data_IF_589964213165
#
_entry.id   IF_589964213165
#
_cell.length_a   1.000
_cell.length_b   1.000
_cell.length_c   1.000
_cell.angle_alpha   90.00
_cell.angle_beta   90.00
_cell.angle_gamma   90.00
#
_symmetry.space_group_name_H-M   'P 1'
#
loop_
_entity.id
_entity.type
_entity.pdbx_description
1 polymer ?
#
# COMPACT_ATOMS: atom_id res chain seq x y z
N UNK A 1 -11.77 -6.07 22.12
CA UNK A 1 -13.44 -6.84 22.81
C UNK A 1 -14.45 -7.29 21.43
N UNK A 2 -14.66 -8.71 21.61
CA UNK A 2 -15.91 -9.52 20.42
C UNK A 2 -15.02 -10.41 19.46
N UNK A 3 -13.80 -10.73 19.94
CA UNK A 3 -13.61 -11.75 18.44
C UNK A 3 -14.73 -13.02 18.83
N UNK A 4 -15.19 -12.79 17.60
CA UNK A 4 -16.49 -14.30 17.63
C UNK A 4 -15.61 -15.42 17.38
N UNK A 5 -14.37 -15.19 16.57
CA UNK A 5 -13.40 -16.54 15.56
C UNK A 5 -14.07 -16.61 14.74
N UNK A 6 -14.49 -17.59 14.45
CA UNK A 6 -15.05 -18.51 12.95
C UNK A 6 -16.19 -18.81 13.04
N UNK A 7 -16.92 -18.19 12.77
CA UNK A 7 -18.83 -18.77 12.71
C UNK A 7 -19.01 -19.19 11.30
N UNK A 8 -19.54 -20.74 11.53
CA UNK A 8 -19.69 -21.30 10.41
C UNK A 8 -21.27 -21.73 9.96
N UNK A 9 -22.20 -21.28 11.26
CA UNK A 9 -23.61 -21.89 11.56
C UNK A 9 -23.83 -20.90 12.27
N UNK A 10 -25.56 -20.52 12.17
CA UNK A 10 -26.22 -19.93 12.90
C UNK A 10 -25.92 -19.89 15.04
N UNK A 11 -25.34 -21.50 14.85
CA UNK A 11 -25.40 -21.81 16.16
C UNK A 11 -24.38 -21.49 17.12
N UNK A 12 -22.99 -20.74 16.36
CA UNK A 12 -21.90 -20.40 16.38
C UNK A 12 -22.06 -19.29 17.42
N UNK A 13 -23.45 -18.52 16.97
CA UNK A 13 -23.43 -16.89 17.42
C UNK A 13 -23.68 -17.08 19.17
N UNK A 14 -23.32 -16.27 19.54
CA UNK A 14 -23.33 -16.28 20.90
C UNK A 14 -24.79 -15.19 21.10
N UNK A 15 -25.25 -15.90 22.51
CA UNK A 15 -26.55 -15.54 22.54
C UNK A 15 -26.98 -14.00 22.35
N UNK A 16 -28.10 -13.43 22.49
CA UNK A 16 -28.80 -12.04 21.91
C UNK A 16 -27.98 -11.09 22.88
N UNK A 17 -28.24 -11.76 24.46
CA UNK A 17 -27.67 -10.68 25.22
C UNK A 17 -26.42 -10.19 25.21
N UNK A 18 -25.06 -10.86 24.88
CA UNK A 18 -23.76 -11.26 24.42
C UNK A 18 -23.81 -9.89 23.74
N UNK A 19 -24.75 -10.33 22.39
CA UNK A 19 -24.40 -9.44 21.40
C UNK A 19 -25.09 -8.21 21.11
N UNK A 20 -26.17 -7.80 22.71
CA UNK A 20 -26.32 -6.67 22.57
C UNK A 20 -25.18 -5.74 23.55
N UNK A 21 -24.74 -6.59 24.08
CA UNK A 21 -23.62 -5.90 25.21
C UNK A 21 -22.61 -5.61 24.61
N UNK A 22 -22.25 -6.43 23.13
CA UNK A 22 -21.32 -5.61 22.03
C UNK A 22 -21.30 -4.38 21.41
N UNK A 23 -22.81 -4.59 21.26
CA UNK A 23 -23.73 -3.27 20.36
C UNK A 23 -23.40 -2.30 21.12
N UNK A 24 -23.79 -1.94 22.53
CA UNK A 24 -24.19 -0.76 23.23
C UNK A 24 -22.36 -0.16 23.44
N UNK A 25 -21.66 -1.39 23.66
CA UNK A 25 -19.79 -1.08 24.01
C UNK A 25 -19.60 -0.65 22.35
N UNK A 26 -19.86 -0.68 21.26
CA UNK A 26 -19.63 -0.03 20.41
C UNK A 26 -20.15 1.33 20.13
N UNK A 27 -21.23 1.87 20.91
CA UNK A 27 -21.72 2.66 20.39
C UNK A 27 -20.72 4.02 20.96
N UNK A 28 -20.80 2.99 22.58
CA UNK A 28 -19.88 4.06 23.58
C UNK A 28 -18.32 4.48 23.16
N UNK A 29 -18.10 3.40 21.85
CA UNK A 29 -16.49 3.63 21.73
C UNK A 29 -16.80 4.60 20.33
N UNK A 30 -18.01 4.61 19.82
CA UNK A 30 -17.98 5.76 18.66
C UNK A 30 -18.24 6.93 19.02
N UNK A 31 -18.99 7.04 19.88
CA UNK A 31 -19.64 8.28 20.49
C UNK A 31 -17.76 8.66 20.72
N UNK A 32 -17.21 8.28 21.82
CA UNK A 32 -15.78 8.83 22.44
C UNK A 32 -14.62 8.65 21.27
N UNK A 33 -15.25 8.59 20.23
CA UNK A 33 -14.55 8.95 18.72
C UNK A 33 -13.32 8.40 18.74
N UNK A 34 -13.23 6.95 19.39
CA UNK A 34 -12.22 5.60 19.29
C UNK A 34 -12.06 4.94 18.29
N UNK A 35 -10.87 5.63 17.59
CA UNK A 35 -10.99 4.58 16.38
C UNK A 35 -9.91 3.69 16.43
N UNK A 36 -9.92 2.11 15.87
CA UNK A 36 -9.63 1.41 15.86
C UNK A 36 -8.04 1.53 14.90
N UNK A 37 -6.65 1.49 16.10
CA UNK A 37 -5.80 1.85 14.96
C UNK A 37 -5.41 0.38 14.49
N UNK A 38 -5.43 0.37 12.90
CA UNK A 38 -4.93 -0.39 12.25
C UNK A 38 -3.84 -0.86 12.47
N UNK A 39 -2.63 -1.81 13.21
CA UNK A 39 -1.59 -2.29 12.96
C UNK A 39 -1.27 -3.40 11.51
N UNK A 40 -0.59 -1.83 10.76
CA UNK A 40 -0.05 -2.98 9.75
C UNK A 40 1.55 -2.81 10.02
N UNK A 41 1.89 -4.35 10.00
CA UNK A 41 3.13 -4.69 9.67
C UNK A 41 4.19 -3.81 8.74
N UNK A 42 5.09 -2.94 9.08
CA UNK A 42 5.45 -2.08 7.81
C UNK A 42 6.07 -2.98 6.96
N UNK A 43 5.75 -3.29 5.53
CA UNK A 43 6.37 -4.03 4.42
C UNK A 43 7.93 -3.62 4.31
N UNK A 44 8.62 -4.96 4.27
CA UNK A 44 10.12 -4.93 3.86
C UNK A 44 10.15 -3.83 3.14
N UNK A 45 11.31 -2.95 3.40
CA UNK A 45 11.47 -2.23 2.02
C UNK A 45 12.77 -2.79 0.94
N UNK A 46 11.99 -2.18 -0.54
CA UNK A 46 12.80 -2.68 -1.61
C UNK A 46 13.73 -2.05 -2.16
N UNK A 47 15.16 -2.46 -2.06
CA UNK A 47 16.23 -1.64 -2.09
C UNK A 47 16.41 -1.30 -3.34
N UNK A 48 16.79 -0.01 -3.91
CA UNK A 48 16.90 0.18 -4.62
C UNK A 48 18.28 0.09 -5.56
N UNK A 49 18.13 -0.50 -6.60
CA UNK A 49 18.85 -0.82 -7.80
C UNK A 49 19.57 0.23 -8.13
N UNK A 50 21.15 0.12 -8.48
CA UNK A 50 22.06 0.87 -9.09
C UNK A 50 21.93 1.37 -10.35
N UNK A 51 20.94 0.78 -11.15
CA UNK A 51 21.05 1.38 -12.47
C UNK A 51 19.64 2.34 -12.65
N UNK A 52 18.83 2.49 -11.28
CA UNK A 52 17.41 2.92 -11.50
C UNK A 52 17.95 4.15 -10.64
N UNK A 53 18.78 4.13 -9.81
CA UNK A 53 19.17 5.50 -9.35
C UNK A 53 20.25 6.52 -9.99
N UNK A 54 21.04 5.99 -10.96
CA UNK A 54 21.91 6.22 -11.81
C UNK A 54 20.62 7.28 -12.98
N UNK A 55 19.97 6.48 -13.44
CA UNK A 55 18.91 6.93 -14.59
C UNK A 55 17.97 8.17 -13.60
N UNK A 56 17.42 8.26 -12.62
CA UNK A 56 17.33 9.10 -11.51
C UNK A 56 17.88 10.43 -11.28
N UNK A 57 18.86 9.95 -11.01
CA UNK A 57 20.14 11.15 -10.89
C UNK A 57 20.66 12.09 -12.86
N UNK A 58 20.13 11.45 -13.58
CA UNK A 58 20.17 11.69 -14.83
C UNK A 58 18.71 12.79 -15.28
N UNK A 59 17.88 12.19 -14.23
CA UNK A 59 16.85 13.21 -14.55
C UNK A 59 16.28 14.20 -13.31
N UNK A 60 16.58 15.26 -13.29
CA UNK A 60 16.05 15.87 -11.69
C UNK A 60 14.61 16.01 -11.85
N UNK A 61 13.86 16.31 -12.47
CA UNK A 61 12.62 16.18 -12.64
C UNK A 61 11.80 15.13 -12.03
N UNK A 62 11.97 13.43 -12.75
CA UNK A 62 11.79 12.31 -12.24
C UNK A 62 12.00 11.98 -11.20
N UNK A 63 13.63 12.43 -10.75
CA UNK A 63 14.08 12.37 -9.24
C UNK A 63 13.06 12.69 -8.13
N UNK A 64 12.78 14.24 -8.71
CA UNK A 64 12.06 14.93 -7.51
C UNK A 64 10.56 14.53 -7.49
N UNK A 65 9.85 13.92 -8.43
CA UNK A 65 8.77 13.17 -8.32
C UNK A 65 8.88 11.99 -7.00
N UNK A 66 9.47 10.98 -7.78
CA UNK A 66 9.74 10.25 -7.02
C UNK A 66 10.22 10.02 -5.84
N UNK A 67 11.08 11.02 -5.31
CA UNK A 67 11.09 11.56 -4.10
C UNK A 67 9.86 12.10 -3.01
N UNK A 68 9.02 12.73 -3.78
CA UNK A 68 8.18 13.52 -3.28
C UNK A 68 6.88 12.17 -2.84
N UNK A 69 7.06 11.10 -3.89
CA UNK A 69 6.38 9.96 -3.21
C UNK A 69 5.60 9.32 -2.15
N UNK A 70 4.23 8.70 -1.90
CA UNK A 70 4.67 8.31 -1.03
C UNK A 70 5.66 7.06 -0.78
N UNK A 71 5.80 5.93 0.37
CA UNK A 71 6.50 5.13 0.13
C UNK A 71 5.68 3.70 -0.63
N UNK A 72 4.33 3.64 -0.71
CA UNK A 72 4.04 2.44 -1.45
C UNK A 72 4.42 2.85 -3.31
N UNK A 73 3.90 4.07 -3.51
CA UNK A 73 4.23 4.37 -4.87
C UNK A 73 5.64 3.56 -5.13
N UNK A 74 6.32 4.63 -4.15
CA UNK A 74 8.16 4.10 -4.32
C UNK A 74 8.01 2.69 -4.47
N UNK A 75 7.39 2.31 -3.76
CA UNK A 75 7.66 0.72 -3.49
C UNK A 75 7.22 -0.24 -5.03
N UNK A 76 5.55 0.14 -4.95
CA UNK A 76 5.34 -0.12 -6.95
C UNK A 76 6.21 0.05 -8.01
N UNK A 77 6.96 1.24 -7.88
CA UNK A 77 8.14 1.43 -8.62
C UNK A 77 9.07 0.39 -8.84
N UNK A 78 9.66 0.11 -7.83
CA UNK A 78 10.68 -0.40 -7.61
C UNK A 78 10.45 -1.76 -8.15
N UNK A 79 9.13 -2.75 -7.30
CA UNK A 79 8.79 -4.01 -7.52
C UNK A 79 8.80 -4.04 -9.24
N UNK A 80 8.56 -3.04 -9.98
CA UNK A 80 8.01 -3.41 -11.34
C UNK A 80 8.68 -3.43 -12.04
N UNK A 81 10.43 -2.73 -11.29
CA UNK A 81 11.65 -2.38 -12.51
C UNK A 81 12.32 -3.77 -11.85
N UNK A 82 12.45 -4.47 -10.60
CA UNK A 82 13.29 -5.47 -10.16
C UNK A 82 13.03 -6.63 -10.73
N UNK A 83 11.60 -6.75 -10.98
CA UNK A 83 10.84 -8.45 -11.16
C UNK A 83 11.44 -8.47 -12.61
N UNK A 84 12.24 -7.64 -13.18
CA UNK A 84 12.43 -7.51 -14.21
C UNK A 84 13.99 -8.60 -14.63
N UNK A 85 13.59 -9.84 -15.02
CA UNK A 85 14.56 -11.30 -15.21
C UNK A 85 15.53 -10.60 -16.52
N UNK A 86 14.67 -9.71 -17.78
CA UNK A 86 15.80 -9.83 -18.56
C UNK A 86 16.10 -8.60 -18.85
N UNK A 87 17.34 -7.92 -19.09
CA UNK A 87 18.14 -6.30 -19.56
C UNK A 87 17.45 -5.72 -20.63
N UNK A 88 17.10 -6.36 -21.87
CA UNK A 88 15.79 -5.95 -22.23
C UNK A 88 15.27 -5.15 -21.94
N UNK A 89 13.89 -6.03 -20.94
CA UNK A 89 12.64 -5.42 -20.36
C UNK A 89 13.26 -4.49 -18.89
N UNK A 90 14.71 -4.79 -18.66
CA UNK A 90 14.75 -3.78 -17.60
C UNK A 90 14.82 -2.37 -18.08
N UNK A 91 15.73 -2.05 -18.84
CA UNK A 91 15.93 -1.04 -19.90
C UNK A 91 14.38 -0.75 -20.20
N UNK A 92 13.42 -1.29 -21.18
CA UNK A 92 12.41 -0.51 -21.40
C UNK A 92 11.31 -0.21 -19.86
N UNK A 93 11.05 -0.48 -19.27
CA UNK A 93 10.85 -0.41 -18.08
C UNK A 93 11.32 0.84 -17.23
N UNK A 94 12.64 0.75 -17.56
CA UNK A 94 13.33 1.66 -16.82
C UNK A 94 13.19 3.29 -17.29
N UNK A 95 12.81 3.31 -19.05
CA UNK A 95 12.24 3.77 -19.55
C UNK A 95 11.32 4.81 -19.59
N UNK A 96 10.08 3.48 -19.30
CA UNK A 96 8.86 4.19 -18.96
C UNK A 96 8.70 4.70 -17.87
N UNK A 97 9.48 4.13 -16.99
CA UNK A 97 9.20 4.68 -15.30
C UNK A 97 9.39 6.26 -15.14
N UNK A 98 10.63 6.58 -15.95
CA UNK A 98 11.24 8.02 -16.22
C UNK A 98 9.92 8.83 -16.49
N UNK A 99 9.39 8.87 -17.91
CA UNK A 99 8.61 8.89 -18.65
C UNK A 99 7.69 9.40 -17.76
N UNK A 100 6.64 8.11 -17.03
CA UNK A 100 5.57 8.85 -16.09
C UNK A 100 6.14 9.25 -14.83
N UNK A 101 7.35 9.37 -14.30
CA UNK A 101 7.71 10.27 -13.27
C UNK A 101 7.76 11.67 -13.75
N UNK A 102 8.51 11.77 -14.69
CA UNK A 102 8.51 13.49 -15.72
C UNK A 102 6.84 14.16 -15.52
N UNK A 103 6.18 12.69 -15.88
CA UNK A 103 4.67 12.94 -15.85
C UNK A 103 3.92 13.77 -14.70
N UNK A 104 4.68 12.79 -13.12
CA UNK A 104 3.65 13.11 -12.05
C UNK A 104 3.15 12.33 -12.00
N UNK A 105 3.11 10.70 -12.68
CA UNK A 105 2.26 9.52 -12.48
C UNK A 105 2.74 8.63 -11.90
N UNK A 106 1.79 8.14 -10.90
CA UNK A 106 2.02 6.89 -9.85
C UNK A 106 2.28 5.43 -11.18
N UNK A 107 2.31 4.48 -10.41
CA UNK A 107 2.78 3.24 -11.27
C UNK A 107 1.42 2.57 -11.92
N UNK A 108 0.58 3.14 -10.78
CA UNK A 108 -1.34 2.62 -11.45
C UNK A 108 -1.80 3.42 -11.65
N UNK A 109 -1.42 4.82 -12.30
CA UNK A 109 -2.22 6.20 -12.88
C UNK A 109 -3.86 5.87 -13.25
N UNK A 110 -3.73 5.25 -14.58
CA UNK A 110 -4.55 4.93 -15.22
C UNK A 110 -5.86 4.23 -13.93
N UNK A 111 -6.03 3.31 -13.11
CA UNK A 111 -6.76 3.18 -12.31
C UNK A 111 -6.98 3.71 -11.16
N UNK A 112 -6.58 5.27 -11.20
CA UNK A 112 -6.74 5.89 -9.79
C UNK A 112 -8.02 6.91 -10.49
N UNK A 113 -9.06 6.38 -10.28
CA UNK A 113 -10.18 6.89 -10.24
C UNK A 113 -11.08 7.91 -8.97
#
# INVERSE_FOLDING_TARGET
>A
MGSLGRLANVKDLPSDKILTEYILAALTLNEAGVKVKKTSSPKAEIAMPDYFSLALNQNPIAKRTFENFSPSHKREYLEWITTAKSEATRLKRLGTTLAWLTEGKSMHWKYQK
#
